data_IF_999785884463
#
_entry.id   IF_999785884463
#
_cell.length_a   1.000
_cell.length_b   1.000
_cell.length_c   1.000
_cell.angle_alpha   90.00
_cell.angle_beta   90.00
_cell.angle_gamma   90.00
#
_symmetry.space_group_name_H-M   'P 1'
#
loop_
_entity.id
_entity.type
_entity.pdbx_description
1 polymer ?
#
# COMPACT_ATOMS: atom_id res chain seq x y z
N UNK A 1 39.95 42.82 19.44
CA UNK A 1 38.16 41.93 19.67
C UNK A 1 38.03 41.61 21.04
N UNK A 2 36.87 41.83 21.55
CA UNK A 2 36.47 41.55 22.49
C UNK A 2 36.14 40.17 22.65
N UNK A 3 36.31 38.92 23.49
CA UNK A 3 35.65 38.04 23.86
C UNK A 3 34.30 37.74 23.34
N UNK A 4 33.37 38.83 24.05
CA UNK A 4 32.01 38.85 23.50
C UNK A 4 31.19 39.40 22.32
N UNK A 5 32.45 39.71 21.55
CA UNK A 5 31.97 40.02 20.32
C UNK A 5 32.05 38.55 19.00
N UNK A 6 33.26 38.01 19.69
CA UNK A 6 33.37 36.42 18.94
C UNK A 6 32.54 35.59 19.34
N UNK A 7 31.74 35.63 20.79
CA UNK A 7 30.77 34.84 21.39
C UNK A 7 29.66 35.07 20.33
N UNK A 8 29.18 36.75 20.21
CA UNK A 8 28.43 36.88 19.56
C UNK A 8 27.74 36.28 18.26
N UNK A 9 29.14 36.52 17.60
CA UNK A 9 29.63 36.24 15.81
C UNK A 9 29.11 34.74 15.63
N UNK A 10 30.00 34.05 16.95
CA UNK A 10 29.03 32.42 16.65
C UNK A 10 28.23 32.33 16.95
N UNK A 11 27.11 32.72 18.12
CA UNK A 11 25.74 32.54 18.04
C UNK A 11 24.98 32.68 16.95
N UNK A 12 25.11 33.98 16.27
CA UNK A 12 24.77 34.61 14.61
C UNK A 12 24.55 33.26 13.77
N UNK A 13 25.88 33.36 13.66
CA UNK A 13 26.45 32.04 12.84
C UNK A 13 25.49 30.89 12.91
N UNK A 14 25.59 30.65 14.23
CA UNK A 14 24.91 29.19 14.54
C UNK A 14 23.12 29.23 14.23
N UNK A 15 22.86 30.39 14.26
CA UNK A 15 21.37 30.61 14.82
C UNK A 15 20.82 30.86 13.15
N UNK A 16 21.69 31.30 12.51
CA UNK A 16 21.45 31.61 10.48
C UNK A 16 21.56 29.88 9.80
N UNK A 17 22.69 28.72 10.57
CA UNK A 17 22.44 28.08 9.94
C UNK A 17 21.54 27.13 10.05
N UNK A 18 21.07 27.06 11.36
CA UNK A 18 19.95 26.16 11.85
C UNK A 18 18.57 26.83 11.14
N UNK A 19 17.99 28.00 10.62
CA UNK A 19 17.30 28.92 10.03
C UNK A 19 17.58 28.69 8.55
N UNK A 20 18.32 28.19 8.40
CA UNK A 20 18.43 28.00 6.93
C UNK A 20 18.02 26.21 6.36
N UNK A 21 18.65 25.62 7.45
CA UNK A 21 18.27 23.76 7.32
C UNK A 21 16.99 23.95 7.33
N UNK A 22 16.21 24.54 8.70
CA UNK A 22 14.61 24.50 9.03
C UNK A 22 13.91 25.11 7.45
N UNK A 23 14.49 26.49 6.99
CA UNK A 23 13.76 27.06 6.29
C UNK A 23 14.02 26.02 4.89
N UNK A 24 14.71 25.90 4.24
CA UNK A 24 15.37 24.51 3.50
C UNK A 24 14.06 23.54 3.24
N UNK A 25 14.06 22.86 4.61
CA UNK A 25 12.93 21.76 4.79
C UNK A 25 12.02 21.99 4.99
N UNK A 26 11.39 23.38 5.27
CA UNK A 26 9.98 24.00 5.35
C UNK A 26 9.38 24.14 4.04
N UNK A 27 10.99 24.61 2.91
CA UNK A 27 10.42 25.22 1.29
C UNK A 27 10.48 24.01 0.99
N UNK A 28 11.17 22.88 0.96
CA UNK A 28 11.27 21.91 0.05
C UNK A 28 9.58 21.07 0.30
N UNK A 29 9.32 20.85 1.76
CA UNK A 29 8.23 20.16 2.22
C UNK A 29 6.65 21.12 1.75
N UNK A 30 6.59 22.69 1.32
CA UNK A 30 6.12 23.15 1.28
C UNK A 30 5.44 23.31 -0.34
N UNK A 31 7.28 23.22 -1.35
CA UNK A 31 6.81 22.96 -2.87
C UNK A 31 7.02 22.25 -3.38
N UNK A 32 7.07 20.31 -2.47
CA UNK A 32 6.99 18.94 -3.11
C UNK A 32 5.67 19.27 -3.42
N UNK A 33 5.69 19.32 -4.36
CA UNK A 33 4.26 19.75 -5.23
C UNK A 33 3.95 18.19 -5.58
N UNK A 34 3.43 17.10 -4.96
CA UNK A 34 3.01 15.49 -5.41
C UNK A 34 2.60 15.90 -7.22
N UNK A 35 2.35 16.44 -7.76
CA UNK A 35 2.45 16.61 -9.06
C UNK A 35 3.04 16.70 -10.07
N UNK A 36 4.46 16.71 -9.51
CA UNK A 36 5.71 16.76 -10.69
C UNK A 36 5.65 14.63 -10.87
N UNK A 37 5.29 13.95 -9.85
CA UNK A 37 5.51 12.46 -10.11
C UNK A 37 4.23 12.15 -10.44
N UNK A 38 3.37 11.97 -11.58
CA UNK A 38 2.19 10.78 -11.43
C UNK A 38 1.70 10.22 -10.61
N UNK A 39 1.01 10.20 -10.33
CA UNK A 39 0.85 8.97 -9.16
C UNK A 39 1.11 7.33 -9.84
N UNK A 40 1.34 6.54 -9.52
CA UNK A 40 1.23 4.96 -10.10
C UNK A 40 -0.42 4.69 -10.47
N UNK A 41 -1.09 4.44 -11.28
CA UNK A 41 -2.10 4.00 -11.43
C UNK A 41 -2.35 2.79 -10.57
N UNK A 42 -3.61 2.80 -10.02
CA UNK A 42 -3.95 1.62 -9.60
C UNK A 42 -4.15 0.38 -10.45
N UNK A 43 -3.45 -0.69 -9.47
CA UNK A 43 -3.30 -1.88 -10.60
C UNK A 43 -4.54 -2.72 -10.61
N UNK A 44 -5.71 -2.04 -11.10
CA UNK A 44 -7.03 -3.13 -12.00
C UNK A 44 -8.22 -2.02 -12.12
N UNK A 45 -9.17 -1.90 -12.89
CA UNK A 45 -9.52 -1.04 -13.63
C UNK A 45 -10.51 -0.45 -12.70
N UNK A 46 -10.92 -1.36 -11.72
CA UNK A 46 -12.52 -0.69 -10.76
C UNK A 46 -12.03 0.62 -10.46
N UNK A 47 -10.90 1.43 -10.11
CA UNK A 47 -11.11 2.55 -9.85
C UNK A 47 -11.80 3.62 -10.57
N UNK A 48 -11.86 2.98 -12.15
CA UNK A 48 -12.39 3.97 -12.81
C UNK A 48 -13.87 3.96 -12.60
N UNK A 49 -14.62 3.30 -12.33
CA UNK A 49 -16.09 2.91 -12.48
C UNK A 49 -16.43 3.36 -10.84
N UNK A 50 -15.45 3.59 -9.92
CA UNK A 50 -15.52 3.87 -8.68
C UNK A 50 -17.17 4.95 -8.12
N UNK A 51 -16.23 6.18 -8.87
CA UNK A 51 -17.40 7.34 -8.24
C UNK A 51 -18.69 7.45 -9.40
N UNK A 52 -19.33 6.26 -10.26
CA UNK A 52 -19.95 6.50 -11.70
C UNK A 52 -21.44 5.68 -11.02
N UNK A 53 -22.68 6.72 -11.23
CA UNK A 53 -23.83 6.00 -10.49
C UNK A 53 -23.91 4.56 -11.01
N UNK A 54 -25.00 4.31 -10.39
CA UNK A 54 -25.50 2.97 -9.78
C UNK A 54 -25.86 2.05 -11.62
N UNK A 55 -26.79 2.63 -12.25
CA UNK A 55 -27.09 2.62 -13.63
C UNK A 55 -26.12 2.71 -14.47
N UNK A 56 -25.16 3.53 -14.61
CA UNK A 56 -23.90 3.73 -15.11
C UNK A 56 -23.00 2.47 -15.58
N UNK A 57 -22.73 2.33 -13.92
CA UNK A 57 -21.66 1.00 -13.30
C UNK A 57 -22.54 0.04 -13.88
N UNK A 58 -23.71 -0.32 -13.75
CA UNK A 58 -24.44 -1.85 -14.55
C UNK A 58 -24.46 -1.99 -15.85
N UNK A 59 -24.18 -0.87 -16.51
CA UNK A 59 -23.76 -1.04 -18.16
C UNK A 59 -22.22 -1.25 -18.11
N UNK A 60 -21.62 -0.93 -17.53
CA UNK A 60 -19.92 -1.25 -17.52
C UNK A 60 -19.94 -2.70 -17.04
N UNK A 61 -20.35 -3.34 -16.20
CA UNK A 61 -20.85 -4.64 -15.57
C UNK A 61 -19.83 -6.13 -16.55
N UNK A 62 -20.49 -5.80 -17.76
CA UNK A 62 -19.89 -7.19 -18.28
C UNK A 62 -18.84 -6.59 -18.74
N UNK A 63 -18.37 -5.55 -19.24
CA UNK A 63 -16.47 -5.21 -19.54
C UNK A 63 -15.62 -5.36 -17.95
N UNK A 64 -16.05 -5.27 -17.17
CA UNK A 64 -15.14 -4.88 -15.64
C UNK A 64 -15.48 -6.41 -15.84
N UNK A 65 -16.37 -7.21 -15.88
CA UNK A 65 -16.39 -8.98 -15.41
C UNK A 65 -15.54 -9.43 -16.21
N UNK A 66 -14.99 -9.51 -17.73
CA UNK A 66 -14.04 -9.92 -18.82
C UNK A 66 -13.11 -9.07 -17.89
N UNK A 67 -12.80 -7.91 -18.10
CA UNK A 67 -11.61 -7.75 -17.74
C UNK A 67 -10.85 -7.93 -15.90
N UNK A 68 -11.56 -8.71 -15.08
CA UNK A 68 -11.41 -9.39 -13.70
C UNK A 68 -11.00 -10.76 -14.61
N UNK A 69 -11.55 -11.43 -15.25
CA UNK A 69 -11.49 -12.49 -15.80
C UNK A 69 -10.31 -12.76 -16.28
N UNK A 70 -9.86 -11.99 -17.24
CA UNK A 70 -8.47 -11.91 -17.94
C UNK A 70 -7.18 -11.59 -17.11
N UNK A 71 -7.24 -10.81 -15.76
CA UNK A 71 -6.10 -10.32 -15.30
C UNK A 71 -5.64 -11.20 -14.25
N UNK A 72 -6.88 -12.11 -13.72
CA UNK A 72 -7.15 -12.76 -12.79
C UNK A 72 -5.55 -13.97 -13.03
N UNK A 73 -5.67 -14.91 -13.75
CA UNK A 73 -4.45 -15.92 -13.58
C UNK A 73 -3.42 -15.11 -14.12
N UNK A 74 -2.84 -13.56 -14.69
CA UNK A 74 -1.55 -13.17 -14.87
C UNK A 74 -1.70 -13.06 -13.72
N UNK A 75 -2.10 -12.31 -12.72
CA UNK A 75 -1.66 -11.84 -11.33
C UNK A 75 -1.56 -12.78 -10.58
N UNK A 76 -2.06 -13.79 -10.78
CA UNK A 76 -1.98 -15.19 -9.81
C UNK A 76 -0.42 -16.28 -10.44
N UNK A 77 0.49 -15.69 -11.42
CA UNK A 77 1.65 -16.30 -12.12
C UNK A 77 2.40 -14.93 -11.22
N UNK A 78 2.26 -14.07 -11.24
CA UNK A 78 3.03 -12.89 -10.95
C UNK A 78 3.26 -13.12 -9.32
N UNK A 79 2.29 -13.15 -8.46
CA UNK A 79 2.11 -13.43 -7.18
C UNK A 79 3.06 -14.96 -6.81
N UNK A 80 2.59 -15.76 -8.22
CA UNK A 80 3.75 -17.30 -7.11
C UNK A 80 5.15 -16.79 -7.83
N UNK A 81 5.61 -15.92 -8.90
CA UNK A 81 7.13 -16.19 -9.11
C UNK A 81 7.92 -15.20 -7.57
N UNK A 82 6.39 -14.25 -7.28
CA UNK A 82 6.97 -13.52 -6.21
C UNK A 82 7.39 -14.42 -4.87
N UNK A 83 6.33 -15.11 -4.67
CA UNK A 83 6.84 -16.34 -3.54
C UNK A 83 8.12 -17.08 -3.67
N UNK A 84 8.51 -17.06 -4.80
CA UNK A 84 9.62 -18.37 -5.57
C UNK A 84 10.77 -17.24 -5.23
N UNK A 85 10.70 -16.07 -5.59
CA UNK A 85 12.09 -15.46 -4.75
C UNK A 85 11.82 -15.01 -3.60
N UNK A 86 10.90 -15.01 -3.00
CA UNK A 86 10.96 -15.00 -1.49
C UNK A 86 11.76 -16.12 -0.80
N UNK A 87 11.27 -17.44 -1.32
CA UNK A 87 11.37 -18.99 -0.76
C UNK A 87 13.15 -19.09 -1.00
N UNK A 88 13.76 -18.45 -1.84
CA UNK A 88 15.26 -18.50 -2.86
C UNK A 88 16.24 -17.44 -1.83
N UNK A 89 15.19 -16.01 -1.74
CA UNK A 89 16.06 -15.42 -0.77
C UNK A 89 16.09 -16.32 0.53
N UNK A 90 15.57 -17.35 1.44
CA UNK A 90 15.98 -17.74 2.50
C UNK A 90 16.22 -18.99 2.41
N UNK A 91 16.80 -19.36 1.34
CA UNK A 91 17.16 -20.85 0.89
C UNK A 91 18.35 -21.08 1.67
N UNK A 92 18.88 -22.33 2.33
CA UNK A 92 19.79 -22.97 2.00
C UNK A 92 20.15 -24.09 1.80
N UNK A 93 21.38 -24.25 1.08
CA UNK A 93 22.19 -23.22 0.92
C UNK A 93 22.05 -21.73 0.13
N UNK A 94 22.37 -21.00 -0.47
CA UNK A 94 21.62 -19.80 -1.05
C UNK A 94 22.29 -19.84 -2.38
N UNK A 95 21.91 -19.89 -3.20
CA UNK A 95 21.73 -20.34 -4.73
C UNK A 95 21.61 -18.67 -5.33
N UNK A 96 22.71 -17.93 -5.28
CA UNK A 96 22.56 -16.57 -6.64
C UNK A 96 22.17 -16.83 -7.84
N UNK A 97 22.15 -17.68 -8.78
CA UNK A 97 21.87 -18.37 -10.05
C UNK A 97 20.19 -18.81 -9.92
N UNK A 98 19.94 -19.40 -9.15
CA UNK A 98 18.46 -19.83 -8.87
C UNK A 98 17.82 -17.99 -8.52
N UNK A 99 18.10 -17.81 -8.06
CA UNK A 99 17.53 -16.00 -7.51
C UNK A 99 17.70 -15.13 -8.72
N UNK A 100 18.49 -15.38 -9.39
CA UNK A 100 18.58 -14.24 -10.92
C UNK A 100 17.76 -15.27 -11.79
N UNK A 101 17.34 -16.46 -11.99
CA UNK A 101 16.27 -17.01 -12.91
C UNK A 101 14.86 -16.31 -12.35
N UNK A 102 14.79 -16.32 -10.85
CA UNK A 102 13.11 -16.36 -10.00
C UNK A 102 13.34 -14.89 -10.55
N UNK A 103 14.11 -13.83 -10.05
CA UNK A 103 14.22 -12.63 -10.91
C UNK A 103 13.52 -12.00 -11.81
N UNK A 104 13.80 -12.54 -13.17
CA UNK A 104 13.85 -12.54 -14.12
C UNK A 104 12.06 -13.13 -14.84
N UNK A 105 11.90 -13.80 -14.04
CA UNK A 105 10.32 -14.61 -14.44
C UNK A 105 9.70 -13.71 -13.36
N UNK A 106 10.07 -12.83 -12.54
CA UNK A 106 9.24 -12.09 -11.63
C UNK A 106 9.01 -10.55 -12.57
N UNK A 107 9.99 -10.62 -13.27
CA UNK A 107 9.99 -9.53 -14.08
C UNK A 107 8.72 -9.58 -15.63
N UNK A 108 9.38 -10.85 -16.04
CA UNK A 108 8.06 -11.21 -17.14
C UNK A 108 7.08 -11.29 -16.69
N UNK A 109 6.21 -11.87 -15.79
CA UNK A 109 5.36 -11.94 -14.61
C UNK A 109 4.54 -10.34 -14.66
N UNK A 110 5.46 -9.62 -14.46
CA UNK A 110 4.80 -7.79 -13.65
C UNK A 110 4.41 -7.16 -15.15
N UNK A 111 5.89 -7.43 -16.55
CA UNK A 111 5.41 -6.94 -17.37
C UNK A 111 4.29 -6.98 -18.00
N UNK A 112 3.96 -8.86 -18.27
CA UNK A 112 2.82 -8.46 -18.44
C UNK A 112 1.35 -8.36 -18.11
N UNK A 113 1.13 -8.68 -16.53
CA UNK A 113 0.30 -8.06 -15.62
C UNK A 113 0.35 -6.21 -15.91
N UNK A 114 1.20 -5.69 -16.06
CA UNK A 114 1.26 -4.37 -16.07
C UNK A 114 0.73 -3.48 -17.56
N UNK A 115 1.40 -4.31 -18.69
CA UNK A 115 0.33 -4.33 -20.09
C UNK A 115 -0.78 -4.54 -20.10
N UNK A 116 -1.02 -5.64 -19.46
CA UNK A 116 -2.50 -5.92 -19.28
C UNK A 116 -3.56 -5.13 -18.65
N UNK A 117 -3.06 -4.69 -17.96
CA UNK A 117 -3.54 -3.53 -16.31
C UNK A 117 -3.62 -1.98 -17.43
N UNK A 118 -2.51 -1.97 -17.94
CA UNK A 118 -3.02 0.06 -18.91
C UNK A 118 -4.07 -0.75 -19.84
N UNK A 119 -3.77 -1.64 -20.91
CA UNK A 119 -4.63 -1.82 -22.02
C UNK A 119 -6.42 -1.67 -21.36
N UNK A 120 -6.46 -2.76 -20.35
CA UNK A 120 -8.11 -3.00 -19.67
C UNK A 120 -8.37 -1.17 -19.37
N UNK A 121 -7.34 -0.86 -18.77
CA UNK A 121 -8.00 0.63 -18.41
C UNK A 121 -8.35 1.66 -19.84
N UNK A 122 -7.36 1.82 -20.48
CA UNK A 122 -7.47 2.13 -21.63
C UNK A 122 -8.96 1.81 -22.34
N UNK A 123 -9.40 0.58 -22.78
CA UNK A 123 -10.37 0.37 -23.22
C UNK A 123 -11.65 0.72 -22.30
N UNK A 124 -11.83 0.64 -20.73
CA UNK A 124 -12.46 1.58 -19.80
C UNK A 124 -12.82 2.99 -19.93
N UNK A 125 -11.73 3.22 -20.00
CA UNK A 125 -11.90 4.81 -20.42
C UNK A 125 -12.18 5.33 -21.52
N UNK A 126 -12.10 4.79 -22.38
CA UNK A 126 -12.39 4.77 -23.87
C UNK A 126 -14.01 4.67 -23.77
N UNK A 127 -14.90 3.90 -22.92
CA UNK A 127 -16.22 3.74 -22.66
C UNK A 127 -16.82 4.87 -22.22
N UNK A 128 -16.12 5.68 -21.32
CA UNK A 128 -16.66 6.70 -20.56
C UNK A 128 -16.40 8.21 -20.91
N UNK A 129 -18.03 9.09 -20.53
CA UNK A 129 -17.71 10.27 -21.04
C UNK A 129 -16.60 11.33 -20.89
N UNK A 130 -16.55 12.74 -20.95
CA UNK A 130 -15.25 13.32 -20.66
C UNK A 130 -15.58 13.86 -19.12
N UNK A 131 -16.47 13.89 -18.54
CA UNK A 131 -16.96 13.94 -17.01
C UNK A 131 -16.58 13.20 -15.94
N UNK A 132 -17.07 11.93 -16.59
CA UNK A 132 -16.83 10.76 -16.05
C UNK A 132 -15.39 10.20 -16.16
N UNK A 133 -14.34 10.59 -17.44
CA UNK A 133 -13.05 10.35 -16.87
C UNK A 133 -12.14 11.47 -16.31
N UNK A 134 -12.61 12.59 -16.08
CA UNK A 134 -12.34 13.71 -14.56
C UNK A 134 -12.56 13.25 -13.70
N UNK A 135 -13.58 12.62 -13.27
CA UNK A 135 -14.25 12.15 -12.09
C UNK A 135 -13.14 11.44 -11.72
N UNK A 136 -12.97 10.18 -12.39
CA UNK A 136 -12.11 9.01 -12.66
C UNK A 136 -10.52 9.63 -12.24
N UNK A 137 -10.04 10.60 -12.78
CA UNK A 137 -8.73 10.87 -12.68
C UNK A 137 -8.64 11.54 -11.34
N UNK A 138 -9.67 12.89 -10.58
CA UNK A 138 -9.92 13.01 -9.66
C UNK A 138 -9.20 12.19 -8.50
N UNK A 139 -10.13 10.96 -8.38
CA UNK A 139 -10.26 10.09 -7.69
C UNK A 139 -8.29 9.68 -7.29
N UNK A 140 -7.99 9.42 -8.45
CA UNK A 140 -6.30 9.24 -8.54
C UNK A 140 -5.77 10.14 -7.82
N UNK A 141 -5.49 11.34 -8.05
CA UNK A 141 -5.29 12.50 -7.21
C UNK A 141 -5.54 12.64 -6.22
N UNK A 142 -6.71 12.57 -5.62
CA UNK A 142 -7.04 12.56 -4.43
C UNK A 142 -6.82 11.63 -3.40
N UNK A 143 -6.20 10.38 -3.80
CA UNK A 143 -5.74 9.31 -3.11
C UNK A 143 -4.30 9.28 -2.68
N UNK A 144 -4.60 11.17 -1.69
CA UNK A 144 -2.81 10.86 -1.20
C UNK A 144 -2.50 10.01 -0.31
N UNK A 145 -1.32 10.08 -0.41
CA UNK A 145 -0.69 9.08 1.13
C UNK A 145 -1.59 8.62 2.47
N UNK A 146 -2.02 7.95 2.66
CA UNK A 146 -2.84 7.81 3.99
C UNK A 146 -1.66 7.94 4.85
N UNK A 147 -2.05 9.20 5.31
CA UNK A 147 -1.05 9.58 6.65
C UNK A 147 -1.12 8.36 7.82
N UNK A 148 -0.36 7.90 7.38
CA UNK A 148 -0.26 6.74 8.66
C UNK A 148 -1.22 6.58 10.23
N UNK A 149 -0.76 8.31 10.27
CA UNK A 149 -1.79 8.39 11.51
C UNK A 149 -2.74 7.91 11.60
N UNK A 150 -3.82 7.54 10.64
CA UNK A 150 -5.06 7.63 11.16
C UNK A 150 -5.74 6.05 11.00
N UNK A 151 -4.84 5.35 10.63
CA UNK A 151 -4.41 3.50 10.78
C UNK A 151 -4.62 3.18 12.06
N UNK A 152 -4.68 4.19 13.60
CA UNK A 152 -4.27 3.51 14.70
C UNK A 152 -4.82 4.13 15.69
N UNK A 153 -5.86 4.94 15.27
CA UNK A 153 -7.20 5.34 16.32
C UNK A 153 -8.33 4.82 15.64
N UNK A 154 -8.87 4.15 16.09
CA UNK A 154 -10.17 3.08 16.51
C UNK A 154 -10.14 2.12 15.42
N UNK A 155 -9.59 0.77 15.88
CA UNK A 155 -9.98 -0.65 16.07
C UNK A 155 -10.36 -1.43 17.73
N UNK A 156 -10.71 -0.58 18.24
CA UNK A 156 -11.06 -1.50 19.98
C UNK A 156 -11.85 -2.40 18.92
N UNK A 157 -11.76 -3.88 18.71
CA UNK A 157 -12.93 -4.89 18.74
C UNK A 157 -12.90 -5.47 17.75
N UNK A 158 -11.73 -6.09 17.40
CA UNK A 158 -11.30 -7.49 16.61
C UNK A 158 -10.83 -8.63 17.74
N UNK A 159 -11.09 -9.70 17.24
CA UNK A 159 -10.87 -10.83 18.12
C UNK A 159 -9.39 -11.30 18.78
N UNK A 160 -9.31 -10.97 19.62
CA UNK A 160 -7.71 -10.80 19.82
C UNK A 160 -6.91 -12.34 19.26
N UNK A 161 -5.78 -12.07 18.35
CA UNK A 161 -4.67 -12.69 18.43
C UNK A 161 -4.04 -12.79 20.30
N UNK A 162 -4.35 -14.41 20.42
CA UNK A 162 -3.55 -15.34 21.86
C UNK A 162 -2.00 -15.26 21.58
N UNK A 163 -1.31 -14.60 21.59
CA UNK A 163 -0.15 -14.73 21.84
C UNK A 163 0.21 -16.12 22.66
N UNK A 164 1.39 -16.95 21.69
CA UNK A 164 1.69 -17.96 22.79
C UNK A 164 2.35 -17.60 24.27
N UNK A 165 1.95 -18.44 25.30
CA UNK A 165 2.45 -18.34 26.82
C UNK A 165 3.24 -18.24 26.47
N UNK A 166 4.03 -17.17 27.96
CA UNK A 166 4.96 -17.85 28.87
C UNK A 166 4.66 -18.37 29.68
N UNK A 167 5.49 -19.15 30.23
CA UNK A 167 4.99 -20.19 31.83
C UNK A 167 4.82 -19.67 33.26
N UNK A 168 3.97 -20.24 33.84
CA UNK A 168 3.50 -20.14 34.86
C UNK A 168 2.57 -19.20 35.34
N UNK A 169 1.35 -20.42 35.43
CA UNK A 169 -0.06 -19.91 35.41
C UNK A 169 -1.18 -20.79 36.06
N UNK A 170 -1.15 -20.99 37.12
CA UNK A 170 -1.79 -22.23 37.52
C UNK A 170 -3.49 -22.30 37.02
N UNK A 171 -3.36 -23.76 36.30
CA UNK A 171 -5.07 -23.99 36.25
C UNK A 171 -5.77 -24.23 36.64
N UNK A 172 -6.77 -23.91 37.69
CA UNK A 172 -7.86 -23.98 37.90
C UNK A 172 -8.49 -25.57 37.61
N UNK A 173 -8.59 -26.45 38.36
CA UNK A 173 -9.59 -27.97 37.90
C UNK A 173 -11.05 -27.51 37.67
N UNK A 174 -10.99 -27.99 36.46
CA UNK A 174 -13.04 -28.36 36.00
C UNK A 174 -14.10 -28.21 37.38
N UNK A 175 -14.93 -27.73 37.61
CA UNK A 175 -15.75 -28.16 38.61
C UNK A 175 -16.66 -29.51 38.34
N UNK A 176 -17.16 -30.70 38.88
CA UNK A 176 -18.00 -31.69 38.54
C UNK A 176 -19.28 -31.23 38.45
N UNK A 177 -19.54 -31.94 37.18
CA UNK A 177 -21.19 -31.63 36.97
C UNK A 177 -22.36 -32.07 37.91
N UNK A 178 -23.26 -31.45 37.95
CA UNK A 178 -24.16 -31.38 38.62
C UNK A 178 -24.73 -32.93 39.00
N UNK A 179 -24.92 -33.61 40.10
CA UNK A 179 -25.45 -34.73 40.31
C UNK A 179 -27.24 -34.52 40.13
N UNK A 180 -27.87 -35.12 38.89
CA UNK A 180 -28.99 -35.09 38.58
C UNK A 180 -29.95 -35.94 39.76
N UNK A 181 -30.74 -35.37 40.26
CA UNK A 181 -31.47 -36.66 41.41
C UNK A 181 -32.72 -36.88 40.46
N UNK A 182 -32.58 -38.44 40.34
CA UNK A 182 -34.24 -38.92 40.05
C UNK A 182 -34.84 -39.21 41.54
N UNK A 183 -36.14 -38.70 40.80
CA UNK A 183 -37.80 -39.40 41.35
C UNK A 183 -38.48 -38.81 39.85
#
# INVERSE_FOLDING_TARGET
MTKNRILLIGLLLSISINLFFVGGIAYRVANFDDERFGRPLPPNVGWVVRDLEESRRSELEPQLRESFTEIFPIRREMMTAQRQVNDLMSAQPFDANALNVAFASLREANIRYQALSHDQTSDILGLLSEEERQAALEFVQRRGPRDGRDGFRGRDGGPGFRRPGGPDGQRSPPSPPPTGANQ
#
